data_IF_545667137441
#
_entry.id   IF_545667137441
#
_cell.length_a   1.000
_cell.length_b   1.000
_cell.length_c   1.000
_cell.angle_alpha   90.00
_cell.angle_beta   90.00
_cell.angle_gamma   90.00
#
_symmetry.space_group_name_H-M   'P 1'
#
loop_
_entity.id
_entity.type
_entity.pdbx_description
1 polymer ?
#
# COMPACT_ATOMS: atom_id res chain seq x y z
N UNK A 1 -50.69 43.30 -29.47
CA UNK A 1 -49.38 42.44 -28.69
C UNK A 1 -49.19 42.76 -27.42
N UNK A 2 -49.95 43.23 -26.26
CA UNK A 2 -49.78 43.16 -24.86
C UNK A 2 -49.99 41.82 -24.06
N UNK A 3 -50.83 41.25 -24.80
CA UNK A 3 -52.07 40.03 -24.02
C UNK A 3 -50.71 38.91 -23.80
N UNK A 4 -50.11 38.54 -25.13
CA UNK A 4 -48.89 37.91 -25.31
C UNK A 4 -47.80 37.27 -24.51
N UNK A 5 -47.31 38.95 -24.29
CA UNK A 5 -46.56 39.33 -23.46
C UNK A 5 -46.57 38.60 -21.50
N UNK A 6 -47.81 39.32 -21.51
CA UNK A 6 -48.24 38.78 -19.91
C UNK A 6 -48.60 37.54 -20.33
N UNK A 7 -49.13 36.88 -20.73
CA UNK A 7 -49.35 34.83 -20.31
C UNK A 7 -48.07 34.54 -20.75
N UNK A 8 -46.71 34.87 -21.31
CA UNK A 8 -45.41 34.21 -21.59
C UNK A 8 -45.26 34.46 -20.70
N UNK A 9 -45.28 35.21 -19.59
CA UNK A 9 -44.37 35.57 -18.36
C UNK A 9 -43.98 34.78 -17.36
N UNK A 10 -44.86 34.07 -16.67
CA UNK A 10 -45.24 33.01 -15.89
C UNK A 10 -44.36 31.60 -16.36
N UNK A 11 -44.41 31.27 -17.78
CA UNK A 11 -43.56 29.95 -18.48
C UNK A 11 -42.26 30.87 -18.29
N UNK A 12 -41.43 31.95 -18.61
CA UNK A 12 -40.15 32.40 -18.67
C UNK A 12 -40.01 32.62 -17.42
N UNK A 13 -40.22 32.75 -16.39
CA UNK A 13 -40.39 32.73 -14.81
C UNK A 13 -39.60 31.63 -14.26
N UNK A 14 -40.73 30.41 -15.16
CA UNK A 14 -40.57 29.17 -14.31
C UNK A 14 -38.98 28.68 -14.92
N UNK A 15 -39.15 28.80 -16.41
CA UNK A 15 -37.90 28.31 -17.32
C UNK A 15 -36.29 28.79 -16.34
N UNK A 16 -36.84 30.03 -15.85
CA UNK A 16 -35.48 31.14 -14.98
C UNK A 16 -35.10 30.59 -14.12
N UNK A 17 -35.98 29.48 -13.08
CA UNK A 17 -35.66 29.27 -11.96
C UNK A 17 -35.54 27.86 -12.33
N UNK A 18 -35.55 26.95 -12.94
CA UNK A 18 -35.28 25.68 -13.28
C UNK A 18 -33.71 25.56 -13.42
N UNK A 19 -33.00 26.74 -14.64
CA UNK A 19 -32.27 26.75 -15.19
C UNK A 19 -31.10 27.30 -13.59
N UNK A 20 -31.89 28.50 -13.08
CA UNK A 20 -30.98 28.58 -11.64
C UNK A 20 -30.64 27.25 -10.76
N UNK A 21 -32.04 26.66 -10.75
CA UNK A 21 -32.18 25.03 -10.15
C UNK A 21 -30.92 23.97 -10.75
N UNK A 22 -31.10 24.27 -11.66
CA UNK A 22 -29.61 22.91 -12.02
C UNK A 22 -28.65 23.58 -12.17
N UNK A 23 -28.30 24.71 -12.39
CA UNK A 23 -26.94 25.34 -12.32
C UNK A 23 -26.43 25.03 -11.03
N UNK A 24 -27.11 25.34 -9.96
CA UNK A 24 -27.38 25.17 -8.28
C UNK A 24 -26.81 23.47 -7.85
N UNK A 25 -27.59 22.72 -8.83
CA UNK A 25 -27.30 21.00 -8.54
C UNK A 25 -26.34 20.68 -9.31
N UNK A 26 -25.72 21.04 -10.03
CA UNK A 26 -24.46 21.26 -11.16
C UNK A 26 -23.44 21.38 -10.37
N UNK A 27 -22.82 22.67 -9.59
CA UNK A 27 -22.16 22.80 -8.68
C UNK A 27 -22.38 21.95 -7.13
N UNK A 28 -23.53 21.39 -7.08
CA UNK A 28 -22.83 20.31 -5.52
C UNK A 28 -22.88 19.43 -6.05
N UNK A 29 -22.98 18.39 -7.47
CA UNK A 29 -22.46 17.61 -7.91
C UNK A 29 -20.78 16.99 -8.16
N UNK A 30 -20.29 18.69 -9.03
CA UNK A 30 -18.98 18.77 -9.17
C UNK A 30 -18.36 19.18 -7.40
N UNK A 31 -19.04 19.76 -6.53
CA UNK A 31 -18.05 19.66 -5.19
C UNK A 31 -18.24 18.07 -4.52
N UNK A 32 -19.19 17.68 -4.71
CA UNK A 32 -18.96 15.95 -4.30
C UNK A 32 -17.98 14.97 -5.19
N UNK A 33 -18.01 15.15 -6.24
CA UNK A 33 -17.26 14.36 -7.22
C UNK A 33 -15.76 14.49 -6.74
N UNK A 34 -15.40 16.19 -6.29
CA UNK A 34 -14.41 15.81 -5.63
C UNK A 34 -13.70 15.43 -4.50
N UNK A 35 -15.06 15.70 -3.39
CA UNK A 35 -14.77 14.70 -2.38
C UNK A 35 -14.68 13.29 -2.54
N UNK A 36 -15.48 12.54 -3.42
CA UNK A 36 -15.22 11.55 -3.48
C UNK A 36 -13.77 10.73 -4.22
N UNK A 37 -13.30 11.69 -4.85
CA UNK A 37 -12.06 11.14 -5.53
C UNK A 37 -10.89 11.53 -4.26
N UNK A 38 -10.89 12.12 -3.47
CA UNK A 38 -10.37 12.51 -2.03
C UNK A 38 -10.37 11.14 -1.40
N UNK A 39 -11.58 10.97 -1.23
CA UNK A 39 -11.82 9.31 -0.34
C UNK A 39 -11.20 8.19 -1.06
N UNK A 40 -12.00 8.34 -1.97
CA UNK A 40 -11.45 7.04 -2.94
C UNK A 40 -9.54 6.42 -2.81
N UNK A 41 -9.11 7.80 -3.35
CA UNK A 41 -7.34 8.25 -3.04
C UNK A 41 -6.74 8.02 -1.60
N UNK A 42 -7.72 7.87 -0.63
CA UNK A 42 -7.11 8.26 0.55
C UNK A 42 -7.30 6.29 1.13
N UNK A 43 -8.57 6.15 0.75
CA UNK A 43 -8.37 4.46 1.17
C UNK A 43 -8.17 3.17 0.35
N UNK A 44 -7.51 3.94 -1.01
CA UNK A 44 -6.25 2.72 -1.86
C UNK A 44 -5.50 2.94 -0.90
N UNK A 45 -4.57 4.20 -0.79
CA UNK A 45 -3.38 4.10 -0.28
C UNK A 45 -2.74 3.77 1.51
N UNK A 46 -4.51 3.79 1.87
CA UNK A 46 -4.60 3.02 3.71
C UNK A 46 -4.30 1.33 3.23
N UNK A 47 -5.64 0.68 1.91
CA UNK A 47 -5.13 -0.42 1.95
C UNK A 47 -3.79 -1.05 1.49
N UNK A 48 -3.21 -0.32 0.39
CA UNK A 48 -2.39 -0.86 -0.25
C UNK A 48 -1.23 -0.54 1.74
N UNK A 49 -0.96 0.22 2.34
CA UNK A 49 -0.06 0.52 3.62
C UNK A 49 -0.62 -0.78 4.33
N UNK A 50 -1.76 -1.26 4.49
CA UNK A 50 -1.93 -2.35 5.37
C UNK A 50 -1.40 -3.93 4.35
N UNK A 51 -1.62 -3.72 3.37
CA UNK A 51 -1.21 -4.98 2.90
C UNK A 51 0.63 -5.17 2.62
N UNK A 52 1.33 -3.86 2.42
CA UNK A 52 2.10 -3.87 2.28
C UNK A 52 3.04 -4.26 3.75
N UNK A 53 2.43 -3.81 4.89
CA UNK A 53 2.38 -3.97 6.41
C UNK A 53 2.17 -5.63 6.22
N UNK A 54 1.49 -6.39 5.66
CA UNK A 54 1.00 -7.88 6.15
C UNK A 54 1.70 -8.77 5.38
N UNK A 55 2.55 -8.23 4.08
CA UNK A 55 3.52 -8.92 3.63
C UNK A 55 4.76 -8.89 4.10
N UNK A 56 5.28 -7.85 4.63
CA UNK A 56 6.71 -7.85 5.45
C UNK A 56 6.31 -8.79 6.60
N UNK A 57 5.65 -8.75 7.33
CA UNK A 57 4.98 -9.54 8.40
C UNK A 57 5.15 -11.16 8.42
N UNK A 58 4.29 -11.31 7.17
CA UNK A 58 3.97 -12.73 6.67
C UNK A 58 5.35 -13.36 6.30
N UNK A 59 6.52 -12.41 5.82
CA UNK A 59 7.58 -13.34 5.15
C UNK A 59 8.67 -13.13 6.79
N UNK A 60 8.51 -12.26 7.37
CA UNK A 60 9.02 -12.08 8.53
C UNK A 60 8.67 -13.27 9.39
N UNK A 61 8.05 -14.06 9.57
CA UNK A 61 6.71 -14.99 10.53
C UNK A 61 7.26 -16.52 9.41
N UNK A 62 7.48 -16.16 8.54
CA UNK A 62 7.58 -17.29 7.35
C UNK A 62 9.14 -17.85 7.40
N UNK A 63 10.03 -16.56 7.62
CA UNK A 63 11.48 -16.85 7.55
C UNK A 63 11.68 -17.38 8.99
N UNK A 64 10.86 -17.35 10.28
CA UNK A 64 11.28 -18.33 11.27
C UNK A 64 11.01 -19.58 11.08
N UNK A 65 9.65 -19.91 10.81
CA UNK A 65 9.14 -20.71 10.19
C UNK A 65 10.52 -22.01 9.47
N UNK A 66 11.38 -21.28 8.33
CA UNK A 66 11.72 -21.78 7.93
C UNK A 66 13.24 -22.42 7.63
N UNK A 67 13.59 -21.19 8.94
CA UNK A 67 15.17 -21.94 9.96
C UNK A 67 14.38 -22.75 11.10
N UNK A 68 13.46 -22.72 11.67
CA UNK A 68 12.75 -24.25 12.63
C UNK A 68 12.57 -25.44 11.66
N UNK A 69 12.73 -25.58 10.43
CA UNK A 69 12.29 -26.97 10.04
C UNK A 69 13.65 -26.96 8.31
N UNK A 70 14.59 -25.68 8.55
CA UNK A 70 15.44 -26.27 7.75
C UNK A 70 16.54 -26.91 7.55
N UNK A 71 17.22 -28.06 8.68
CA UNK A 71 17.45 -28.96 9.26
C UNK A 71 16.54 -30.10 8.44
N UNK A 72 15.31 -29.86 8.49
CA UNK A 72 14.68 -31.60 7.61
C UNK A 72 14.15 -31.11 6.43
N UNK A 73 14.05 -30.05 5.98
CA UNK A 73 13.53 -29.54 4.50
C UNK A 73 14.58 -29.98 3.29
N UNK A 74 14.07 -31.36 2.51
CA UNK A 74 14.78 -31.04 1.34
C UNK A 74 15.11 -29.65 0.53
N UNK A 75 16.33 -29.55 -0.25
CA UNK A 75 17.15 -28.49 -0.72
C UNK A 75 15.49 -27.70 -1.85
N UNK A 76 14.92 -28.90 -2.39
CA UNK A 76 13.39 -28.47 -3.00
C UNK A 76 12.46 -27.15 -2.36
N UNK A 77 12.48 -28.01 -1.28
CA UNK A 77 11.55 -27.42 -0.02
C UNK A 77 12.16 -25.91 0.09
N UNK A 78 13.51 -25.74 0.76
CA UNK A 78 14.01 -25.09 1.03
C UNK A 78 13.98 -23.98 0.48
N UNK A 79 13.93 -24.20 -1.30
CA UNK A 79 13.91 -23.27 -2.09
C UNK A 79 12.61 -22.30 -2.40
N UNK A 80 11.53 -23.67 -2.49
CA UNK A 80 10.21 -22.94 -2.31
C UNK A 80 9.92 -21.60 -1.19
N UNK A 81 10.15 -22.40 0.20
CA UNK A 81 9.98 -21.66 1.35
C UNK A 81 10.58 -20.48 0.66
N UNK A 82 11.83 -19.98 0.44
CA UNK A 82 12.58 -19.06 0.33
C UNK A 82 12.03 -18.41 -1.11
N UNK A 83 11.54 -18.96 -2.36
CA UNK A 83 11.07 -17.96 -3.20
C UNK A 83 9.88 -17.48 -2.73
N UNK A 84 8.86 -17.98 -1.63
CA UNK A 84 7.53 -17.47 -1.02
C UNK A 84 7.89 -16.34 -0.21
N UNK A 85 9.01 -16.06 0.58
CA UNK A 85 9.47 -14.99 1.19
C UNK A 85 9.85 -14.33 0.45
N UNK A 86 10.53 -13.93 -0.81
CA UNK A 86 11.37 -12.95 -1.30
C UNK A 86 9.75 -12.88 -2.15
N UNK A 87 8.48 -13.23 -2.66
CA UNK A 87 8.00 -12.80 -3.22
C UNK A 87 6.88 -11.95 -2.56
N UNK A 88 6.68 -11.74 -1.58
CA UNK A 88 6.03 -11.56 -0.08
C UNK A 88 6.57 -10.37 -0.16
N UNK A 89 7.98 -10.14 0.06
CA UNK A 89 8.70 -9.03 0.38
C UNK A 89 9.02 -7.88 -1.16
N UNK A 90 8.96 -8.65 -2.16
CA UNK A 90 8.48 -7.82 -3.52
C UNK A 90 7.33 -7.50 -3.71
N UNK A 91 6.31 -7.73 -2.94
CA UNK A 91 5.07 -7.14 -3.62
C UNK A 91 4.64 -6.29 -2.48
N UNK A 92 5.61 -6.11 -1.22
CA UNK A 92 6.21 -5.63 -0.18
C UNK A 92 6.37 -4.06 -0.40
N UNK A 93 7.41 -4.23 -1.00
CA UNK A 93 8.11 -3.03 -1.52
C UNK A 93 7.79 -2.63 -3.16
N UNK A 94 6.64 -2.90 -3.75
CA UNK A 94 6.12 -2.09 -4.68
C UNK A 94 4.39 -1.32 -4.28
N UNK A 95 4.14 -2.09 -2.94
CA UNK A 95 2.85 -1.60 -2.37
C UNK A 95 3.49 -0.21 -1.95
N UNK A 96 4.67 -0.28 -1.27
CA UNK A 96 5.12 1.22 -0.51
C UNK A 96 5.97 1.78 -1.52
N UNK A 97 6.22 1.53 -2.41
CA UNK A 97 6.94 2.22 -3.97
C UNK A 97 5.48 2.86 -4.48
N UNK A 98 4.28 2.28 -4.40
CA UNK A 98 3.03 2.93 -4.95
C UNK A 98 2.32 4.09 -3.86
N UNK A 99 2.53 3.73 -2.93
CA UNK A 99 1.83 4.96 -1.58
C UNK A 99 3.10 5.89 -1.85
N UNK A 100 4.49 6.15 -1.95
CA UNK A 100 5.60 6.85 -1.70
C UNK A 100 4.75 7.68 -3.38
N UNK A 101 4.60 7.42 -4.18
CA UNK A 101 4.84 8.08 -5.15
C UNK A 101 3.22 8.84 -5.13
N UNK A 102 1.90 8.54 -4.39
CA UNK A 102 0.81 8.95 -4.21
C UNK A 102 1.22 9.70 -2.86
N UNK A 103 1.59 9.51 -2.03
CA UNK A 103 1.92 10.49 -0.55
C UNK A 103 3.56 11.24 -1.38
N UNK A 104 3.61 12.06 -1.44
CA UNK A 104 5.14 12.86 -1.77
C UNK A 104 5.35 13.66 -0.20
N UNK A 105 5.74 12.54 0.51
CA UNK A 105 6.62 12.67 1.96
C UNK A 105 7.44 11.79 1.98
N UNK A 106 8.98 12.51 2.43
CA UNK A 106 10.14 12.19 2.88
C UNK A 106 10.00 10.70 4.38
N UNK A 107 9.04 10.95 4.68
CA UNK A 107 8.89 9.41 5.52
C UNK A 107 8.68 7.80 4.61
N UNK A 108 7.78 8.53 3.68
CA UNK A 108 7.22 7.43 2.74
C UNK A 108 8.44 6.66 2.19
N UNK A 109 9.40 7.82 1.27
CA UNK A 109 10.27 7.33 0.59
C UNK A 109 11.55 6.30 1.12
N UNK A 110 11.80 6.31 2.04
CA UNK A 110 12.61 5.68 3.27
C UNK A 110 11.97 3.88 3.42
N UNK A 111 10.59 3.82 2.99
CA UNK A 111 10.47 2.36 3.32
C UNK A 111 10.54 1.64 2.64
N UNK A 112 10.48 1.48 1.54
CA UNK A 112 10.70 0.85 0.29
C UNK A 112 12.24 0.22 0.30
N UNK A 113 13.58 1.18 0.44
CA UNK A 113 14.57 0.63 1.01
C UNK A 113 14.75 -0.28 2.22
N UNK A 114 14.22 0.23 3.33
CA UNK A 114 14.13 -0.87 4.45
C UNK A 114 13.69 -2.02 4.03
N UNK A 115 12.75 -2.39 3.55
CA UNK A 115 12.56 -3.53 2.64
C UNK A 115 13.30 -4.24 2.06
N UNK A 116 13.98 -3.44 1.20
CA UNK A 116 15.06 -4.21 0.27
C UNK A 116 15.99 -4.74 1.08
N UNK A 117 16.65 -3.89 2.45
CA UNK A 117 17.88 -4.05 3.44
C UNK A 117 17.38 -5.15 4.13
N UNK A 118 16.10 -5.69 4.21
CA UNK A 118 15.72 -6.54 5.08
C UNK A 118 15.59 -7.52 4.29
N UNK A 119 15.21 -7.69 2.97
CA UNK A 119 15.30 -8.51 2.22
C UNK A 119 16.70 -9.20 1.52
N UNK A 120 17.59 -8.82 1.67
CA UNK A 120 18.90 -8.83 1.64
C UNK A 120 19.33 -9.39 2.17
N UNK A 121 19.17 -8.97 3.62
CA UNK A 121 19.79 -9.86 5.35
C UNK A 121 18.60 -10.78 5.26
N UNK A 122 17.56 -11.59 5.09
CA UNK A 122 17.24 -12.56 5.41
C UNK A 122 17.18 -13.30 4.31
N UNK A 123 17.77 -13.26 2.78
CA UNK A 123 18.17 -13.87 1.85
C UNK A 123 20.27 -14.21 2.20
N UNK A 124 20.49 -13.42 2.66
CA UNK A 124 22.19 -13.70 3.75
C UNK A 124 22.13 -14.63 4.51
N UNK A 125 20.82 -14.83 5.23
CA UNK A 125 20.46 -15.75 6.53
C UNK A 125 20.65 -17.39 5.75
N UNK A 126 19.59 -17.36 5.18
CA UNK A 126 18.90 -18.24 4.31
C UNK A 126 20.05 -19.15 3.66
N UNK A 127 20.78 -18.26 3.14
CA UNK A 127 21.96 -18.88 2.14
C UNK A 127 23.50 -19.51 3.02
N UNK A 128 23.71 -18.74 4.38
CA UNK A 128 24.12 -19.11 4.93
C UNK A 128 23.47 -20.39 6.15
N UNK A 129 22.46 -20.31 6.14
CA UNK A 129 21.57 -21.28 6.70
C UNK A 129 21.93 -22.83 5.96
N UNK A 130 21.91 -22.97 4.71
CA UNK A 130 22.11 -23.94 4.01
C UNK A 130 23.26 -24.62 3.96
N UNK A 131 24.28 -23.77 4.33
CA UNK A 131 25.59 -24.10 4.69
C UNK A 131 26.22 -24.55 5.90
N UNK A 132 25.45 -23.71 7.34
CA UNK A 132 25.42 -24.21 8.28
C UNK A 132 23.97 -23.31 8.96
N UNK A 133 23.77 -24.56 9.23
CA UNK A 133 22.53 -23.68 10.19
C UNK A 133 22.40 -22.79 11.82
N UNK A 134 23.68 -22.81 12.09
CA UNK A 134 24.22 -22.23 13.50
C UNK A 134 24.32 -20.94 12.29
N UNK A 135 25.54 -20.69 11.76
CA UNK A 135 25.77 -19.39 10.63
C UNK A 135 24.54 -18.52 10.53
N UNK A 136 23.81 -18.86 9.87
CA UNK A 136 22.33 -18.82 9.17
C UNK A 136 21.61 -18.16 10.22
N UNK A 137 21.70 -18.85 11.25
CA UNK A 137 20.86 -18.40 12.55
C UNK A 137 21.59 -17.03 13.28
N UNK A 138 23.25 -17.23 13.33
CA UNK A 138 23.65 -15.84 14.15
C UNK A 138 23.22 -14.74 12.34
N UNK A 139 23.00 -14.80 11.77
CA UNK A 139 22.88 -13.93 10.10
C UNK A 139 21.47 -13.12 10.52
N UNK A 140 20.46 -14.25 10.84
CA UNK A 140 19.50 -13.73 11.68
C UNK A 140 19.34 -12.43 12.49
N UNK A 141 19.98 -12.09 13.23
CA UNK A 141 20.01 -11.02 13.77
C UNK A 141 20.07 -10.16 12.88
N UNK A 142 20.90 -9.98 11.92
CA UNK A 142 21.30 -8.69 11.28
C UNK A 142 19.69 -8.77 10.47
N UNK A 143 19.15 -9.50 10.07
CA UNK A 143 17.59 -9.47 9.68
C UNK A 143 16.63 -9.11 10.45
N UNK A 144 16.61 -9.20 11.59
CA UNK A 144 15.96 -8.59 12.75
C UNK A 144 15.83 -7.34 12.98
N UNK A 145 17.18 -6.77 12.75
CA UNK A 145 17.69 -5.46 12.93
C UNK A 145 16.90 -4.60 11.91
N UNK A 146 17.39 -5.18 10.62
CA UNK A 146 16.42 -4.36 9.80
C UNK A 146 15.13 -4.38 9.53
N UNK A 147 14.25 -5.82 10.21
CA UNK A 147 13.01 -5.40 10.35
C UNK A 147 12.59 -4.77 11.32
N UNK A 148 13.33 -4.80 12.86
CA UNK A 148 13.36 -3.17 13.74
C UNK A 148 13.06 -2.29 13.17
N UNK A 149 14.52 -1.55 11.84
CA UNK A 149 13.99 -0.18 11.38
C UNK A 149 13.56 0.00 10.44
N UNK A 150 12.89 -1.15 9.69
CA UNK A 150 11.28 -1.14 8.90
C UNK A 150 10.54 -0.55 10.13
N UNK A 151 9.89 -1.23 10.92
CA UNK A 151 8.78 -1.30 11.86
C UNK A 151 8.77 0.15 12.32
N UNK A 152 10.33 0.94 12.93
CA UNK A 152 10.65 1.87 13.29
C UNK A 152 10.11 3.07 12.99
N UNK A 153 10.18 3.08 11.39
CA UNK A 153 9.82 4.03 10.38
C UNK A 153 8.19 4.37 10.10
N UNK A 154 7.43 3.31 10.93
CA UNK A 154 5.99 3.23 10.06
C UNK A 154 5.40 3.38 12.11
N UNK A 155 6.03 3.67 13.11
CA UNK A 155 5.75 4.32 14.30
C UNK A 155 5.77 5.98 14.24
N UNK A 156 4.29 6.81 14.45
CA UNK A 156 4.95 8.10 15.06
C UNK A 156 6.08 8.37 15.88
#
# INVERSE_FOLDING_TARGET
MKIFYKILLAPVIVIGFLIVFSMAAYFGLYTEKKAKDTLFSGQATMTNFYQGYLYVNTAHADTYRLFTWIANYSEAQTKEATQHIMALLDQAQDQFKTISQQIKDEDTDNIAPLIASYRKAVTDAIDMSIIDVSMGSMMMQSADDAFKNWISCLQP
#
